data_IF_146017119387
#
_entry.id   IF_146017119387
#
_cell.length_a   1.000
_cell.length_b   1.000
_cell.length_c   1.000
_cell.angle_alpha   90.00
_cell.angle_beta   90.00
_cell.angle_gamma   90.00
#
_symmetry.space_group_name_H-M   'P 1'
#
loop_
_entity.id
_entity.type
_entity.pdbx_description
1 polymer ?
#
# COMPACT_ATOMS: atom_id res chain seq x y z
N UNK A 1 16.55 -22.58 0.33
CA UNK A 1 15.51 -20.98 0.07
C UNK A 1 15.60 -20.49 -1.19
N UNK A 2 16.48 -20.96 -2.32
CA UNK A 2 16.40 -20.59 -3.42
C UNK A 2 15.43 -21.65 -4.56
N UNK A 3 14.99 -22.42 -4.34
CA UNK A 3 14.00 -23.33 -4.65
C UNK A 3 12.73 -23.11 -5.44
N UNK A 4 12.54 -23.36 -6.43
CA UNK A 4 10.99 -23.24 -7.16
C UNK A 4 10.09 -22.39 -6.46
N UNK A 5 9.92 -23.18 -5.20
CA UNK A 5 8.55 -23.24 -3.95
C UNK A 5 9.35 -22.12 -3.44
N UNK A 6 10.16 -21.91 -3.15
CA UNK A 6 10.77 -20.32 -2.10
C UNK A 6 10.19 -18.96 -3.48
N UNK A 7 10.89 -19.13 -4.53
CA UNK A 7 10.08 -17.79 -5.10
C UNK A 7 8.83 -17.57 -5.46
N UNK A 8 7.45 -18.79 -5.02
CA UNK A 8 6.00 -19.30 -5.59
C UNK A 8 6.15 -18.23 -4.00
N UNK A 9 6.47 -18.61 -3.09
CA UNK A 9 6.45 -18.19 -1.76
C UNK A 9 7.02 -16.45 -1.50
N UNK A 10 7.66 -16.01 -2.09
CA UNK A 10 7.81 -14.90 -2.02
C UNK A 10 7.08 -14.02 -2.80
N UNK A 11 6.00 -14.68 -4.01
CA UNK A 11 5.29 -13.74 -4.34
C UNK A 11 3.77 -13.92 -4.07
N UNK A 12 3.58 -14.92 -3.38
CA UNK A 12 2.47 -15.35 -2.87
C UNK A 12 2.14 -14.73 -2.02
N UNK A 13 2.95 -14.70 -0.54
CA UNK A 13 2.93 -13.86 0.72
C UNK A 13 2.72 -12.28 0.36
N UNK A 14 3.38 -11.67 -0.33
CA UNK A 14 2.74 -10.24 -0.76
C UNK A 14 1.27 -10.29 -1.25
N UNK A 15 1.30 -11.55 -1.88
CA UNK A 15 0.04 -11.68 -3.00
C UNK A 15 -1.48 -11.42 -2.25
N UNK A 16 -1.01 -12.31 -0.95
CA UNK A 16 -2.51 -13.23 0.16
C UNK A 16 -2.23 -11.46 1.37
N UNK A 17 -1.43 -10.87 1.55
CA UNK A 17 -1.62 -9.47 2.14
C UNK A 17 -2.55 -8.80 1.50
N UNK A 18 -2.92 -8.61 0.18
CA UNK A 18 -3.73 -7.13 -0.16
C UNK A 18 -5.19 -7.90 0.00
N UNK A 19 -5.28 -8.97 0.68
CA UNK A 19 -6.61 -9.45 1.01
C UNK A 19 -6.94 -9.34 2.66
N UNK A 20 -5.38 -9.65 2.97
CA UNK A 20 -5.89 -9.39 4.49
C UNK A 20 -4.97 -7.92 5.09
N UNK A 21 -6.10 -7.19 5.89
CA UNK A 21 -5.27 -5.93 6.04
C UNK A 21 -4.39 -5.94 7.64
N UNK A 22 -4.35 -7.01 8.04
CA UNK A 22 -3.47 -7.07 9.40
C UNK A 22 -2.30 -7.87 9.23
N UNK A 23 -1.89 -8.17 7.95
CA UNK A 23 -0.47 -8.40 7.34
C UNK A 23 0.15 -7.39 6.73
N UNK A 24 1.37 -7.24 8.29
CA UNK A 24 2.79 -6.56 7.60
C UNK A 24 3.00 -6.56 6.60
N UNK A 25 2.92 -5.52 5.24
CA UNK A 25 3.46 -6.08 4.39
C UNK A 25 5.38 -5.84 4.19
N UNK A 26 5.57 -4.81 4.83
CA UNK A 26 7.22 -5.02 5.23
C UNK A 26 7.95 -6.24 5.65
N UNK A 27 7.26 -6.77 6.92
CA UNK A 27 7.67 -7.80 7.21
C UNK A 27 7.83 -9.10 5.61
N UNK A 28 7.14 -8.94 4.98
CA UNK A 28 7.10 -10.20 3.43
C UNK A 28 8.02 -9.44 2.70
N UNK A 29 8.37 -7.97 2.62
CA UNK A 29 9.26 -7.53 1.86
C UNK A 29 10.47 -7.64 2.49
N UNK A 30 11.08 -7.20 3.45
CA UNK A 30 12.15 -7.39 4.18
C UNK A 30 12.54 -8.89 4.09
N UNK A 31 11.79 -9.78 4.11
CA UNK A 31 12.02 -11.63 3.87
C UNK A 31 12.37 -11.86 2.73
N UNK A 32 11.76 -11.53 1.77
CA UNK A 32 11.73 -11.84 0.33
C UNK A 32 13.63 -11.18 -0.26
N UNK A 33 13.53 -10.21 0.52
CA UNK A 33 14.94 -9.04 -0.04
C UNK A 33 15.95 -10.33 0.45
N UNK A 34 16.18 -10.27 1.94
CA UNK A 34 16.84 -10.98 2.30
C UNK A 34 16.97 -12.55 1.66
N UNK A 35 15.91 -13.49 1.61
CA UNK A 35 15.94 -14.72 0.77
C UNK A 35 16.68 -14.53 -0.67
N UNK A 36 16.32 -13.50 -1.43
CA UNK A 36 16.39 -13.53 -2.96
C UNK A 36 17.60 -12.39 -3.41
N UNK A 37 17.75 -11.73 -2.49
CA UNK A 37 18.59 -10.19 -2.52
C UNK A 37 17.75 -8.94 -2.84
N UNK A 38 18.51 -8.03 -2.63
CA UNK A 38 17.44 -6.67 -3.10
C UNK A 38 16.70 -6.55 -4.44
N UNK A 39 17.31 -7.08 -5.67
CA UNK A 39 16.78 -6.70 -7.07
C UNK A 39 15.25 -7.73 -6.76
N UNK A 40 15.59 -9.08 -6.67
CA UNK A 40 14.82 -10.19 -7.37
C UNK A 40 13.42 -10.22 -5.98
N UNK A 41 14.13 -9.71 -4.33
CA UNK A 41 13.21 -10.40 -3.33
C UNK A 41 12.27 -8.71 -3.25
N UNK A 42 12.85 -7.77 -4.15
CA UNK A 42 11.99 -6.39 -4.51
C UNK A 42 10.92 -6.78 -5.59
N UNK A 43 11.78 -6.87 -6.31
CA UNK A 43 10.30 -7.37 -7.65
C UNK A 43 9.45 -8.43 -7.32
N UNK A 44 9.53 -9.17 -6.88
CA UNK A 44 8.90 -10.44 -6.07
C UNK A 44 7.51 -9.98 -5.28
N UNK A 45 8.08 -8.99 -4.39
CA UNK A 45 7.49 -8.58 -3.56
C UNK A 45 6.31 -7.76 -3.73
N UNK A 46 6.21 -6.69 -5.07
CA UNK A 46 5.83 -5.97 -5.89
C UNK A 46 5.06 -6.27 -6.94
N UNK A 47 5.39 -7.44 -7.36
CA UNK A 47 4.48 -8.08 -8.35
C UNK A 47 3.68 -8.87 -7.72
N UNK A 48 3.51 -9.47 -6.47
CA UNK A 48 2.82 -9.92 -5.42
C UNK A 48 1.57 -9.32 -5.28
N UNK A 49 1.83 -7.88 -4.35
CA UNK A 49 0.87 -6.61 -4.02
C UNK A 49 0.32 -6.15 -5.14
N UNK A 50 1.20 -5.88 -6.26
CA UNK A 50 0.22 -5.67 -6.95
C UNK A 50 -0.64 -6.29 -8.02
N UNK A 51 -0.54 -7.14 -8.16
CA UNK A 51 -1.93 -8.48 -8.90
C UNK A 51 -2.24 -8.60 -7.79
N UNK A 52 -1.99 -8.68 -6.48
CA UNK A 52 -3.21 -9.01 -5.43
C UNK A 52 -4.33 -7.70 -4.53
N UNK A 53 -3.83 -6.45 -5.04
CA UNK A 53 -4.55 -5.33 -4.75
C UNK A 53 -4.57 -4.90 -5.89
N UNK A 54 -4.67 -5.17 -7.43
CA UNK A 54 -5.38 -4.92 -8.43
C UNK A 54 -6.97 -6.04 -8.68
N UNK A 55 -6.61 -7.42 -8.16
CA UNK A 55 -7.78 -8.21 -7.76
C UNK A 55 -8.68 -7.85 -6.96
N UNK A 56 -8.14 -7.51 -5.59
CA UNK A 56 -9.35 -6.46 -4.81
C UNK A 56 -9.89 -5.54 -4.90
N UNK A 57 -9.35 -5.34 -5.85
CA UNK A 57 -9.85 -4.17 -6.28
C UNK A 57 -10.87 -4.08 -7.08
N UNK A 58 -10.93 -4.92 -8.13
CA UNK A 58 -12.12 -5.13 -9.31
C UNK A 58 -13.05 -6.23 -8.64
N UNK A 59 -12.46 -7.13 -8.00
CA UNK A 59 -13.33 -7.86 -6.78
C UNK A 59 -14.22 -6.91 -6.31
N UNK A 60 -14.03 -5.80 -5.27
CA UNK A 60 -14.98 -4.97 -4.85
C UNK A 60 -15.78 -4.23 -5.63
N UNK A 61 -15.05 -3.29 -6.97
CA UNK A 61 -15.87 -2.76 -7.85
C UNK A 61 -17.01 -3.23 -8.45
N UNK A 62 -17.09 -4.89 -8.84
CA UNK A 62 -18.11 -5.90 -9.72
C UNK A 62 -19.16 -5.85 -7.82
N UNK A 63 -18.87 -5.71 -6.68
CA UNK A 63 -19.58 -5.92 -5.95
C UNK A 63 -20.47 -4.48 -5.13
N UNK A 64 -20.05 -3.53 -6.02
CA UNK A 64 -20.50 -2.36 -5.85
C UNK A 64 -22.00 -2.05 -5.41
N UNK A 65 -22.56 -2.85 -6.52
CA UNK A 65 -24.29 -2.80 -6.70
C UNK A 65 -24.65 -3.63 -5.44
N UNK A 66 -24.39 -4.33 -4.41
CA UNK A 66 -25.11 -5.34 -3.67
C UNK A 66 -25.54 -4.42 -2.42
N UNK A 67 -26.76 -4.80 -1.93
CA UNK A 67 -26.64 -4.19 -0.52
C UNK A 67 -25.93 -3.83 0.59
N UNK A 68 -24.94 -4.75 0.64
CA UNK A 68 -23.48 -5.08 1.83
C UNK A 68 -23.34 -3.39 1.10
N UNK A 69 -21.99 -3.22 0.57
CA UNK A 69 -21.91 -2.79 -0.32
C UNK A 69 -21.73 -0.98 -0.62
N UNK A 70 -23.42 -0.81 -0.45
CA UNK A 70 -24.05 -0.05 -0.42
C UNK A 70 -24.30 0.68 0.84
N UNK A 71 -24.27 -0.55 1.70
CA UNK A 71 -24.44 -0.13 3.44
C UNK A 71 -23.21 0.28 3.84
N UNK A 72 -21.95 0.21 3.32
CA UNK A 72 -20.66 0.38 3.45
C UNK A 72 -20.16 1.88 3.28
N UNK A 73 -20.70 2.24 2.31
CA UNK A 73 -20.68 3.48 1.30
C UNK A 73 -21.54 4.49 2.45
N UNK A 74 -22.78 3.80 2.80
CA UNK A 74 -23.23 5.41 3.34
C UNK A 74 -22.60 5.40 5.05
N UNK A 75 -21.36 5.07 5.03
CA UNK A 75 -20.71 5.26 6.71
C UNK A 75 -20.24 6.69 6.13
N UNK A 76 -20.18 7.48 7.08
CA UNK A 76 -19.84 8.50 7.10
C UNK A 76 -17.99 8.70 6.71
N UNK A 77 -17.01 7.92 7.51
CA UNK A 77 -16.08 8.01 6.89
C UNK A 77 -15.51 7.29 5.56
N UNK A 78 -15.73 6.43 4.71
CA UNK A 78 -15.95 5.79 3.75
C UNK A 78 -16.67 6.95 2.49
N UNK A 79 -17.79 7.46 2.69
CA UNK A 79 -18.42 8.45 2.04
C UNK A 79 -17.46 9.78 1.66
N UNK A 80 -17.02 10.16 3.06
CA UNK A 80 -16.09 11.30 3.20
C UNK A 80 -14.58 10.74 2.38
N UNK A 81 -14.40 9.97 2.15
CA UNK A 81 -12.95 9.16 1.25
C UNK A 81 -13.24 9.17 -0.12
N UNK A 82 -14.42 9.07 -0.11
CA UNK A 82 -14.86 8.49 -1.95
C UNK A 82 -14.84 9.93 -2.17
N UNK A 83 -15.85 10.80 -1.69
CA UNK A 83 -16.06 11.85 -1.88
C UNK A 83 -14.68 12.87 -2.34
N UNK A 84 -13.62 12.94 -1.70
CA UNK A 84 -12.31 13.17 -1.47
C UNK A 84 -11.26 12.41 -2.99
N UNK A 85 -11.64 11.23 -3.13
CA UNK A 85 -11.11 10.73 -4.23
C UNK A 85 -11.78 11.27 -5.51
N UNK A 86 -13.21 11.03 -5.66
CA UNK A 86 -13.85 11.58 -6.75
C UNK A 86 -13.43 13.30 -7.19
N UNK A 87 -13.23 13.81 -6.12
CA UNK A 87 -12.77 15.43 -6.50
C UNK A 87 -11.75 15.51 -6.54
N UNK A 88 -10.34 15.01 -6.27
CA UNK A 88 -8.99 15.00 -6.11
C UNK A 88 -8.36 14.16 -6.94
N UNK A 89 -9.34 12.96 -7.48
CA UNK A 89 -8.48 11.85 -8.67
C UNK A 89 -8.05 11.11 -8.00
N UNK A 90 -6.63 10.70 -8.47
CA UNK A 90 -6.07 9.68 -8.12
C UNK A 90 -4.41 9.74 -7.17
N UNK A 91 -4.67 11.08 -7.22
CA UNK A 91 -3.25 11.30 -6.33
C UNK A 91 -3.33 10.90 -5.13
N UNK A 92 -4.61 11.19 -4.12
CA UNK A 92 -5.10 10.76 -2.63
C UNK A 92 -4.75 9.50 -2.49
N UNK A 93 -5.03 8.56 -3.73
CA UNK A 93 -4.57 7.23 -3.36
C UNK A 93 -3.22 6.75 -3.88
N UNK A 94 -2.36 7.37 -4.51
CA UNK A 94 -1.10 7.69 -4.95
C UNK A 94 -0.26 7.71 -3.43
N UNK A 95 -0.35 8.47 -2.95
CA UNK A 95 0.07 8.93 -1.57
C UNK A 95 -0.17 8.29 -0.35
N UNK A 96 -1.28 7.77 -0.13
CA UNK A 96 -1.63 6.80 0.98
C UNK A 96 -1.06 5.65 0.68
N UNK A 97 -0.77 5.39 -0.55
CA UNK A 97 -0.11 3.72 -1.07
C UNK A 97 1.37 3.92 -0.89
N UNK A 98 1.66 5.08 -1.19
CA UNK A 98 3.33 5.44 -0.99
C UNK A 98 3.58 4.77 0.76
N UNK A 99 2.79 5.18 1.20
CA UNK A 99 3.10 4.89 3.03
C UNK A 99 3.09 3.16 3.24
N UNK A 100 4.39 3.07 3.98
CA UNK A 100 3.99 1.49 4.75
C UNK A 100 3.41 1.00 5.72
N UNK A 101 2.39 2.05 5.71
CA UNK A 101 1.65 1.83 7.32
C UNK A 101 0.19 1.74 6.89
N UNK A 102 -0.28 2.59 5.75
CA UNK A 102 -1.48 2.39 5.69
C UNK A 102 -1.98 1.05 4.89
N UNK A 103 -3.24 0.87 5.32
CA UNK A 103 -3.85 -0.88 5.22
C UNK A 103 -3.90 -0.73 3.24
N UNK A 104 -2.72 -1.47 2.55
CA UNK A 104 -3.82 -1.70 1.13
C UNK A 104 -4.96 -1.75 1.54
N UNK A 105 -5.44 -2.88 1.61
CA UNK A 105 -6.93 -3.32 1.38
C UNK A 105 -7.79 -2.75 1.63
N UNK A 106 -7.44 -1.32 2.66
CA UNK A 106 -8.64 -0.74 2.73
C UNK A 106 -8.63 0.27 1.97
N UNK A 107 -7.78 0.90 1.29
CA UNK A 107 -7.24 1.43 0.04
C UNK A 107 -7.91 1.01 -1.36
N UNK A 108 -7.65 -0.22 -1.67
CA UNK A 108 -7.94 -1.07 -2.70
C UNK A 108 -9.26 -1.27 -2.58
N UNK A 109 -10.47 -0.97 -1.02
CA UNK A 109 -11.86 -0.58 -1.19
C UNK A 109 -12.55 0.14 -1.56
N UNK A 110 -11.63 1.53 -0.87
CA UNK A 110 -12.42 2.72 -0.91
C UNK A 110 -12.08 3.05 -2.30
N UNK A 111 -11.18 2.86 -2.86
CA UNK A 111 -10.69 3.12 -4.47
C UNK A 111 -11.88 2.50 -5.27
N UNK A 112 -12.24 1.08 -5.28
CA UNK A 112 -13.29 0.44 -5.84
C UNK A 112 -14.44 1.06 -5.98
N UNK A 113 -14.59 1.69 -4.56
CA UNK A 113 -16.12 2.37 -4.20
C UNK A 113 -16.58 3.81 -4.76
N UNK A 114 -14.48 4.12 -5.66
CA UNK A 114 -14.85 6.03 -6.09
C UNK A 114 -15.15 5.76 -7.58
N UNK A 115 -15.22 6.64 -8.32
CA UNK A 115 -15.68 6.56 -9.63
C UNK A 115 -14.01 6.55 -10.64
N UNK A 116 -13.64 6.44 -9.73
CA UNK A 116 -11.62 6.09 -11.00
C UNK A 116 -11.90 5.19 -11.46
N UNK A 117 -11.16 5.37 -12.93
CA UNK A 117 -11.37 4.19 -14.16
C UNK A 117 -10.31 3.08 -13.64
N UNK A 118 -10.56 2.07 -13.81
CA UNK A 118 -9.87 0.73 -13.24
C UNK A 118 -8.24 1.08 -13.57
N UNK A 119 -7.75 1.21 -15.51
CA UNK A 119 -6.65 1.76 -15.48
C UNK A 119 -5.86 2.91 -15.08
N UNK A 120 -6.52 3.55 -14.67
CA UNK A 120 -5.84 4.83 -13.95
C UNK A 120 -5.67 4.38 -12.49
N UNK A 121 -6.44 3.71 -11.32
CA UNK A 121 -5.87 3.29 -10.70
C UNK A 121 -5.03 2.11 -10.61
N UNK A 122 -4.52 1.41 -11.80
CA UNK A 122 -3.77 0.37 -12.07
C UNK A 122 -2.27 1.17 -12.19
N UNK A 123 -1.95 2.30 -13.00
CA UNK A 123 -1.15 2.66 -13.13
C UNK A 123 -0.24 3.47 -11.76
N UNK A 124 -1.47 3.89 -10.76
CA UNK A 124 -0.99 4.85 -9.55
C UNK A 124 -0.79 3.36 -8.52
N UNK A 125 -0.97 2.29 -8.81
CA UNK A 125 -0.87 1.35 -7.68
C UNK A 125 0.55 0.59 -8.43
N UNK A 126 0.78 0.63 -9.60
CA UNK A 126 2.26 0.00 -9.85
C UNK A 126 2.93 1.55 -9.40
N UNK A 127 3.07 2.82 -9.76
CA UNK A 127 3.88 3.55 -9.28
C UNK A 127 4.17 3.70 -7.89
N UNK A 128 3.02 3.60 -6.90
CA UNK A 128 3.04 4.15 -5.53
C UNK A 128 3.38 2.43 -5.05
N UNK A 129 3.33 1.70 -5.40
CA UNK A 129 3.63 -0.18 -5.02
C UNK A 129 5.24 0.34 -4.84
N UNK A 130 5.69 0.72 -6.57
CA UNK A 130 7.25 0.33 -7.12
C UNK A 130 8.33 1.47 -5.85
N UNK A 131 7.77 2.31 -5.69
CA UNK A 131 8.43 3.91 -4.59
C UNK A 131 8.25 3.05 -3.32
N UNK A 132 7.16 2.14 -2.51
CA UNK A 132 7.12 2.04 -1.40
C UNK A 132 7.86 0.43 -0.86
N UNK A 133 8.00 -0.29 -1.74
CA UNK A 133 8.24 -1.41 -1.93
C UNK A 133 9.76 -1.60 -2.35
N UNK A 134 10.13 -0.58 -3.08
CA UNK A 134 11.53 -0.32 -3.64
C UNK A 134 12.26 0.32 -2.33
N UNK A 135 11.67 1.17 -1.40
CA UNK A 135 12.05 2.20 -0.05
C UNK A 135 12.51 1.02 1.09
N UNK A 136 11.16 0.30 1.22
CA UNK A 136 11.31 -0.78 1.96
C UNK A 136 12.53 -1.88 1.88
N UNK A 137 12.55 -2.42 0.65
CA UNK A 137 13.20 -3.29 0.14
C UNK A 137 14.93 -2.35 0.59
N UNK A 138 15.01 -1.56 -0.22
CA UNK A 138 16.27 -0.78 0.10
C UNK A 138 17.23 -0.82 1.64
N UNK A 139 15.55 -0.41 2.14
CA UNK A 139 16.05 -0.05 3.95
C UNK A 139 16.67 -1.55 5.09
N UNK A 140 15.75 -2.74 4.28
CA UNK A 140 15.17 -3.90 5.22
C UNK A 140 16.81 -5.03 4.29
N UNK A 141 17.61 -4.62 3.42
CA UNK A 141 18.46 -5.36 2.79
C UNK A 141 19.47 -5.67 3.38
N UNK A 142 19.90 -5.44 4.49
CA UNK A 142 20.91 -5.15 5.75
C UNK A 142 20.28 -5.08 7.14
N UNK A 143 19.30 -6.02 7.50
CA UNK A 143 18.85 -5.75 9.05
C UNK A 143 20.35 -5.68 10.01
N UNK A 144 20.98 -6.69 9.80
CA UNK A 144 22.48 -6.44 10.74
C UNK A 144 23.11 -5.36 10.80
N UNK A 145 22.96 -4.44 9.79
CA UNK A 145 23.77 -3.35 9.83
C UNK A 145 22.73 -2.12 9.92
N UNK A 146 21.64 -2.48 10.40
CA UNK A 146 20.43 -1.22 10.43
C UNK A 146 21.08 -0.74 12.20
N UNK A 147 21.65 -2.03 13.14
CA UNK A 147 22.32 -1.76 14.25
C UNK A 147 22.93 -1.19 14.50
N UNK A 148 24.10 -1.75 13.34
CA UNK A 148 25.45 -1.20 13.70
C UNK A 148 26.19 -0.25 12.73
N UNK A 149 25.47 0.75 12.02
CA UNK A 149 25.56 1.80 11.64
C UNK A 149 24.36 3.05 11.63
N UNK A 150 24.73 3.77 12.73
CA UNK A 150 24.33 5.39 13.09
C UNK A 150 22.95 5.78 12.01
N UNK A 151 23.61 5.90 10.52
CA UNK A 151 23.65 6.64 9.66
C UNK A 151 22.17 6.21 9.02
N UNK A 152 21.94 5.09 9.25
CA UNK A 152 21.10 4.11 8.64
C UNK A 152 19.57 4.53 9.58
N UNK A 153 20.25 4.43 10.92
CA UNK A 153 19.41 4.67 11.92
C UNK A 153 18.86 6.17 11.89
N UNK A 154 19.28 6.62 11.50
CA UNK A 154 19.11 8.31 11.47
C UNK A 154 18.21 8.94 10.22
N UNK A 155 18.26 7.72 8.84
CA UNK A 155 17.79 7.84 7.41
C UNK A 155 16.08 7.46 8.09
N UNK A 156 16.04 5.93 8.85
CA UNK A 156 14.65 5.55 9.11
C UNK A 156 14.11 6.43 10.10
N UNK A 157 14.71 6.93 10.90
CA UNK A 157 14.04 7.78 11.77
C UNK A 157 13.33 9.43 11.03
N UNK A 158 14.52 9.77 10.35
CA UNK A 158 13.84 10.75 9.24
C UNK A 158 12.62 10.25 8.15
N UNK A 159 12.80 9.55 7.83
CA UNK A 159 11.94 8.71 6.57
C UNK A 159 10.41 8.77 7.52
N UNK A 160 10.42 7.94 8.68
CA UNK A 160 9.19 7.48 9.59
C UNK A 160 8.51 9.15 10.14
N UNK A 161 9.50 9.89 10.87
CA UNK A 161 9.34 11.58 10.90
C UNK A 161 8.61 12.24 9.59
N UNK A 162 9.17 12.04 8.67
CA UNK A 162 8.23 12.49 7.16
C UNK A 162 7.01 11.80 6.81
N UNK A 163 6.90 10.63 7.12
CA UNK A 163 5.63 10.13 7.03
C UNK A 163 4.85 10.30 8.37
N UNK A 164 5.06 10.73 9.18
CA UNK A 164 3.85 10.74 10.40
C UNK A 164 3.58 11.99 9.73
N UNK A 165 4.41 13.49 9.94
CA UNK A 165 4.42 14.67 9.87
C UNK A 165 3.60 14.78 8.65
N UNK A 166 3.72 14.26 7.44
CA UNK A 166 2.89 14.09 6.04
C UNK A 166 1.40 12.84 5.98
N UNK A 167 1.46 12.23 6.96
CA UNK A 167 0.46 12.06 7.55
C UNK A 167 -0.80 12.64 8.35
N UNK A 168 -0.17 13.28 9.20
CA UNK A 168 -0.62 14.40 10.16
C UNK A 168 -1.22 15.50 9.53
N UNK A 169 -0.02 16.16 8.35
CA UNK A 169 -0.51 17.77 7.59
C UNK A 169 -2.09 16.37 6.84
N UNK A 170 -1.85 15.76 6.36
CA UNK A 170 -2.79 15.15 5.55
C UNK A 170 -4.20 15.20 6.10
N UNK A 171 -4.29 14.25 6.90
CA UNK A 171 -5.15 14.61 8.39
C UNK A 171 -6.04 15.65 8.91
N UNK A 172 -4.82 16.82 8.79
CA UNK A 172 -5.62 18.28 8.84
C UNK A 172 -6.29 18.47 8.16
N UNK A 173 -5.49 18.72 6.64
CA UNK A 173 -6.32 18.95 5.77
C UNK A 173 -7.65 18.18 5.12
N UNK A 174 -7.78 17.03 5.99
CA UNK A 174 -9.39 16.54 5.13
C UNK A 174 -10.15 16.47 6.45
N UNK A 175 -10.06 16.90 7.64
CA UNK A 175 -10.93 17.88 8.90
C UNK A 175 -11.35 18.59 8.08
N UNK A 176 -9.92 20.12 8.18
CA UNK A 176 -10.65 21.14 7.77
C UNK A 176 -11.22 21.41 6.44
N UNK A 177 -11.23 20.45 5.61
CA UNK A 177 -12.31 20.60 4.20
C UNK A 177 -13.56 20.16 4.18
N UNK A 178 -14.11 19.70 5.44
CA UNK A 178 -15.37 18.88 5.66
C UNK A 178 -16.10 20.26 6.83
N UNK A 179 -15.91 21.15 6.83
CA UNK A 179 -16.50 21.98 7.39
C UNK A 179 -16.81 23.18 6.13
N UNK A 180 -16.59 23.32 5.55
CA UNK A 180 -17.08 24.42 4.11
C UNK A 180 -18.13 23.28 2.66
#
# INVERSE_FOLDING_TARGET
FRSSLGYIAGFLLPFIEAFIPILPIIVFVIVNVNAFGWFVGTLLAWLGTVVGSYIVFLFFRRLTHTKYMQKIQQRTSVKRLIHFIDRKGVIPIFILMCFPFTPSALVNIVASLSHIKAHAYLIVLIASKFIMIGLVGWLGNDITTLFTNPIRLITIVIVIAIVWFVGRKLEKHFMHSSEE
#
